data_IF_705584401150
#
_entry.id   IF_705584401150
#
_cell.length_a   1.000
_cell.length_b   1.000
_cell.length_c   1.000
_cell.angle_alpha   90.00
_cell.angle_beta   90.00
_cell.angle_gamma   90.00
#
_symmetry.space_group_name_H-M   'P 1'
#
loop_
_entity.id
_entity.type
_entity.pdbx_description
1 polymer ?
#
# COMPACT_ATOMS: atom_id res chain seq x y z
N UNK A 1 10.10 -32.02 42.22
CA UNK A 1 10.67 -30.85 41.12
C UNK A 1 10.36 -29.35 41.67
N UNK A 2 10.71 -28.23 42.08
CA UNK A 2 10.30 -26.86 42.87
C UNK A 2 10.00 -26.17 41.77
N UNK A 3 8.40 -25.49 41.69
CA UNK A 3 7.79 -24.65 40.55
C UNK A 3 8.80 -23.79 39.96
N UNK A 4 9.85 -23.36 41.02
CA UNK A 4 10.68 -22.52 39.66
C UNK A 4 11.55 -23.28 38.93
N UNK A 5 12.19 -24.61 39.03
CA UNK A 5 12.38 -25.34 37.97
C UNK A 5 11.32 -25.59 36.59
N UNK A 6 9.76 -25.66 37.15
CA UNK A 6 8.75 -26.28 35.70
C UNK A 6 8.93 -24.71 35.39
N UNK A 7 9.13 -23.86 35.64
CA UNK A 7 9.18 -22.58 34.86
C UNK A 7 10.55 -22.25 34.14
N UNK A 8 11.25 -22.44 34.47
CA UNK A 8 12.79 -22.77 33.77
C UNK A 8 12.70 -23.49 32.03
N UNK A 9 12.37 -24.87 32.62
CA UNK A 9 11.90 -26.11 31.94
C UNK A 9 10.94 -25.60 30.84
N UNK A 10 9.97 -24.65 31.13
CA UNK A 10 9.05 -24.34 29.75
C UNK A 10 9.98 -22.89 29.25
N UNK A 11 10.46 -21.99 29.57
CA UNK A 11 11.07 -21.29 29.05
C UNK A 11 12.00 -21.80 27.67
N UNK A 12 12.98 -22.76 28.54
CA UNK A 12 14.05 -23.70 27.64
C UNK A 12 12.87 -24.00 26.45
N UNK A 13 11.97 -24.73 26.56
CA UNK A 13 11.24 -25.01 25.45
C UNK A 13 10.86 -24.59 24.59
N UNK A 14 10.31 -23.10 24.88
CA UNK A 14 9.93 -22.38 24.15
C UNK A 14 10.95 -21.28 23.27
N UNK A 15 12.27 -21.42 23.56
CA UNK A 15 13.25 -20.77 23.35
C UNK A 15 14.12 -22.07 22.41
N UNK A 16 14.21 -23.20 22.74
CA UNK A 16 14.25 -24.37 21.72
C UNK A 16 12.98 -24.27 20.55
N UNK A 17 11.93 -23.99 20.56
CA UNK A 17 10.78 -24.25 20.38
C UNK A 17 10.82 -23.05 18.98
N UNK A 18 11.22 -21.88 19.16
CA UNK A 18 11.60 -20.85 18.21
C UNK A 18 12.55 -20.86 17.37
N UNK A 19 13.92 -21.10 18.17
CA UNK A 19 15.47 -21.48 17.57
C UNK A 19 14.93 -22.46 16.10
N UNK A 20 14.51 -23.57 16.62
CA UNK A 20 14.29 -24.71 15.41
C UNK A 20 12.73 -24.18 14.71
N UNK A 21 12.04 -23.78 15.07
CA UNK A 21 11.03 -23.32 14.22
C UNK A 21 11.34 -21.87 13.14
N UNK A 22 12.75 -21.00 13.36
CA UNK A 22 13.20 -20.56 12.44
C UNK A 22 14.06 -21.36 12.04
N UNK A 23 14.94 -22.23 12.04
CA UNK A 23 15.41 -23.25 11.27
C UNK A 23 14.86 -24.08 9.88
N UNK A 24 13.38 -24.66 10.15
CA UNK A 24 12.93 -25.26 9.50
C UNK A 24 11.66 -24.27 8.68
N UNK A 25 11.11 -23.60 9.19
CA UNK A 25 10.21 -22.48 8.46
C UNK A 25 10.68 -21.28 8.13
N UNK A 26 12.16 -21.15 8.09
CA UNK A 26 12.35 -20.18 7.10
C UNK A 26 12.57 -20.46 5.63
N UNK A 27 11.30 -20.14 4.75
CA UNK A 27 11.70 -20.90 3.21
C UNK A 27 12.52 -19.85 2.81
N UNK A 28 13.54 -19.42 1.74
CA UNK A 28 13.67 -18.79 1.11
C UNK A 28 12.99 -17.86 0.60
N UNK A 29 12.13 -16.61 0.32
CA UNK A 29 11.12 -16.24 0.11
C UNK A 29 12.24 -15.42 -1.42
N UNK A 30 11.79 -16.55 -2.71
CA UNK A 30 12.24 -16.50 -3.66
C UNK A 30 11.89 -14.91 -4.42
N UNK A 31 12.46 -13.92 -4.45
CA UNK A 31 12.15 -12.57 -4.64
C UNK A 31 11.89 -12.60 -6.13
N UNK A 32 11.63 -13.28 -6.51
CA UNK A 32 11.52 -13.52 -8.55
C UNK A 32 11.44 -11.94 -9.10
N UNK A 33 12.55 -10.67 -8.60
CA UNK A 33 12.78 -9.52 -9.50
C UNK A 33 12.88 -9.31 -10.76
N UNK A 34 12.15 -10.03 -11.08
CA UNK A 34 12.02 -9.43 -12.88
C UNK A 34 12.31 -7.85 -13.59
N UNK A 35 13.44 -7.62 -13.59
CA UNK A 35 13.28 -6.28 -14.55
C UNK A 35 12.33 -6.11 -15.31
N UNK A 36 11.86 -4.74 -15.09
CA UNK A 36 10.88 -4.50 -16.25
C UNK A 36 11.32 -4.67 -17.76
N UNK A 37 10.89 -5.55 -18.55
CA UNK A 37 11.32 -5.67 -19.88
C UNK A 37 10.86 -4.29 -20.55
N UNK A 38 11.66 -4.61 -21.61
CA UNK A 38 12.02 -3.03 -22.45
C UNK A 38 11.40 -3.44 -23.60
N UNK A 39 10.35 -2.39 -23.74
CA UNK A 39 9.04 -2.76 -24.76
C UNK A 39 9.62 -2.20 -26.34
N UNK A 40 10.49 -1.05 -25.97
CA UNK A 40 11.12 0.09 -27.05
C UNK A 40 12.08 0.56 -26.65
N UNK A 41 13.21 0.13 -27.46
CA UNK A 41 14.81 0.54 -27.29
C UNK A 41 14.77 1.96 -28.04
N UNK A 42 15.30 2.84 -27.31
CA UNK A 42 15.91 3.78 -28.12
C UNK A 42 15.25 5.28 -28.64
N UNK A 43 13.96 5.09 -28.07
CA UNK A 43 13.08 6.18 -28.36
C UNK A 43 13.67 7.36 -27.99
N UNK A 44 13.94 8.64 -28.70
CA UNK A 44 14.82 9.41 -28.88
C UNK A 44 15.99 9.35 -29.06
N UNK A 45 16.98 8.18 -28.71
CA UNK A 45 18.00 7.83 -29.09
C UNK A 45 18.73 7.40 -28.01
N UNK A 46 18.10 7.44 -26.65
CA UNK A 46 18.64 7.80 -24.94
C UNK A 46 17.66 6.63 -24.06
N UNK A 47 16.29 6.79 -24.32
CA UNK A 47 14.84 6.23 -22.88
C UNK A 47 14.81 4.88 -23.44
N UNK A 48 14.66 3.95 -23.04
CA UNK A 48 14.09 2.48 -23.17
C UNK A 48 12.18 2.90 -22.45
N UNK A 49 11.43 2.57 -22.95
CA UNK A 49 10.39 2.46 -22.69
C UNK A 49 9.85 1.04 -21.99
N UNK A 50 9.95 0.84 -20.64
CA UNK A 50 9.58 -0.63 -19.94
C UNK A 50 8.09 -0.41 -19.93
N UNK A 51 7.96 -2.14 -19.85
CA UNK A 51 6.26 -2.69 -19.41
C UNK A 51 5.64 -1.88 -18.67
N UNK A 52 6.78 -1.72 -17.30
CA UNK A 52 6.21 -1.13 -15.93
C UNK A 52 5.87 0.87 -16.19
N UNK A 53 6.65 1.07 -17.38
CA UNK A 53 6.76 2.46 -17.35
C UNK A 53 4.67 3.00 -18.24
N UNK A 54 4.51 1.99 -19.27
CA UNK A 54 3.84 2.14 -20.22
C UNK A 54 2.45 1.65 -19.16
N UNK A 55 2.15 0.89 -18.16
CA UNK A 55 1.51 0.27 -17.10
C UNK A 55 1.42 1.58 -16.13
N UNK A 56 2.56 2.28 -15.30
CA UNK A 56 2.01 3.80 -14.73
C UNK A 56 1.34 4.64 -15.51
N UNK A 57 2.03 4.73 -17.11
CA UNK A 57 1.11 5.85 -17.35
C UNK A 57 -0.46 5.47 -18.07
N UNK A 58 -1.21 4.00 -18.03
CA UNK A 58 -2.18 3.67 -18.29
C UNK A 58 -2.81 3.96 -16.74
N UNK A 59 -2.24 3.81 -15.68
CA UNK A 59 -2.88 3.73 -14.29
C UNK A 59 -3.26 4.96 -13.55
N UNK A 60 -1.99 6.16 -14.19
CA UNK A 60 -2.17 7.45 -14.47
C UNK A 60 -3.13 7.89 -14.99
N UNK A 61 -3.76 8.01 -16.00
CA UNK A 61 -5.02 8.04 -17.13
C UNK A 61 -5.92 7.42 -16.73
N UNK A 62 -6.22 6.15 -16.04
CA UNK A 62 -7.52 5.59 -15.15
C UNK A 62 -7.64 6.33 -14.52
N UNK A 63 -6.89 6.79 -13.57
CA UNK A 63 -6.87 7.58 -12.14
C UNK A 63 -7.66 9.19 -12.74
N UNK A 64 -6.86 9.67 -12.99
CA UNK A 64 -7.17 11.29 -13.81
C UNK A 64 -8.26 10.96 -14.20
N UNK A 65 -8.86 9.94 -15.46
CA UNK A 65 -10.51 9.65 -15.81
C UNK A 65 -11.43 9.95 -15.10
N UNK A 66 -11.55 8.53 -13.36
CA UNK A 66 -12.17 8.41 -12.80
C UNK A 66 -12.31 9.79 -12.49
N UNK A 67 -11.50 10.50 -11.71
CA UNK A 67 -11.32 12.08 -10.98
C UNK A 67 -12.08 12.57 -11.61
N UNK A 68 -11.68 12.95 -13.27
CA UNK A 68 -12.33 14.10 -14.10
C UNK A 68 -13.93 13.57 -14.16
N UNK A 69 -14.20 12.00 -14.33
CA UNK A 69 -15.93 12.28 -14.76
C UNK A 69 -16.56 11.84 -12.63
N UNK A 70 -15.63 12.04 -11.53
CA UNK A 70 -16.50 12.20 -10.07
C UNK A 70 -17.19 13.70 -10.37
N UNK A 71 -15.89 14.95 -10.45
CA UNK A 71 -16.10 15.87 -10.81
C UNK A 71 -17.01 16.70 -11.28
N UNK A 72 -16.92 16.02 -12.64
CA UNK A 72 -17.01 17.22 -13.76
C UNK A 72 -19.11 17.50 -13.63
N UNK A 73 -19.44 16.74 -12.61
CA UNK A 73 -20.95 16.65 -12.42
C UNK A 73 -21.55 16.86 -11.24
N UNK A 74 -20.65 17.98 -10.28
CA UNK A 74 -20.45 18.33 -9.12
C UNK A 74 -22.19 19.43 -8.55
N UNK A 75 -22.40 19.04 -7.27
CA UNK A 75 -23.91 19.06 -7.14
C UNK A 75 -24.29 18.87 -5.34
N UNK A 76 -24.40 20.48 -4.60
CA UNK A 76 -24.81 20.16 -3.82
C UNK A 76 -25.47 19.35 -2.91
N UNK A 77 -26.04 18.77 -3.97
CA UNK A 77 -26.18 16.93 -3.06
C UNK A 77 -26.11 16.11 -3.95
N UNK A 78 -25.32 14.66 -2.81
CA UNK A 78 -24.61 13.47 -3.75
C UNK A 78 -26.19 12.68 -4.49
N UNK A 79 -26.29 13.24 -5.98
CA UNK A 79 -26.93 12.51 -6.76
C UNK A 79 -26.55 11.36 -7.29
N UNK A 80 -25.30 11.39 -7.72
CA UNK A 80 -24.87 10.22 -8.36
C UNK A 80 -23.59 9.13 -7.22
N UNK A 81 -24.04 7.63 -7.66
CA UNK A 81 -22.91 6.56 -6.64
C UNK A 81 -21.78 6.95 -7.05
N UNK A 82 -21.14 7.23 -8.24
CA UNK A 82 -19.58 7.81 -8.32
C UNK A 82 -19.25 9.07 -7.41
N UNK A 83 -19.57 9.80 -6.95
CA UNK A 83 -19.10 11.24 -6.55
C UNK A 83 -19.84 10.92 -5.08
N UNK A 84 -20.68 9.96 -4.65
CA UNK A 84 -20.89 9.88 -3.73
C UNK A 84 -19.69 8.40 -3.08
N UNK A 85 -19.28 7.95 -3.73
CA UNK A 85 -18.15 6.87 -2.95
C UNK A 85 -16.86 7.76 -3.32
N UNK A 86 -16.95 8.62 -3.46
CA UNK A 86 -15.32 9.30 -4.05
C UNK A 86 -15.44 10.39 -2.89
N UNK A 87 -16.34 11.03 -2.55
CA UNK A 87 -16.82 12.06 -1.46
C UNK A 87 -16.48 11.46 0.02
N UNK A 88 -17.23 9.87 0.32
CA UNK A 88 -16.86 8.96 1.07
C UNK A 88 -15.12 8.48 1.25
N UNK A 89 -14.57 8.41 0.31
CA UNK A 89 -13.21 7.91 0.51
C UNK A 89 -12.62 9.69 0.82
N UNK A 90 -12.60 10.49 0.22
CA UNK A 90 -12.44 11.88 0.30
C UNK A 90 -12.27 12.01 2.80
N UNK A 91 -13.48 11.94 2.95
CA UNK A 91 -13.80 12.36 4.06
C UNK A 91 -13.39 11.42 4.99
N UNK A 92 -13.24 10.06 4.54
CA UNK A 92 -12.19 8.90 5.19
C UNK A 92 -10.75 9.29 5.64
N UNK A 93 -9.89 10.01 4.34
CA UNK A 93 -9.28 9.95 4.18
C UNK A 93 -8.54 11.82 5.16
N UNK A 94 -9.61 12.61 5.17
CA UNK A 94 -9.32 13.38 6.03
C UNK A 94 -9.41 12.91 7.74
N UNK A 95 -10.44 11.87 7.74
CA UNK A 95 -10.57 11.91 9.45
C UNK A 95 -9.15 11.02 9.61
N UNK A 96 -8.92 10.26 8.71
CA UNK A 96 -7.42 9.40 9.30
C UNK A 96 -6.16 10.25 9.03
N UNK A 97 -6.24 11.48 8.81
CA UNK A 97 -5.11 12.49 8.77
C UNK A 97 -5.25 13.35 9.92
N UNK A 98 -6.67 14.10 10.51
CA UNK A 98 -6.82 13.83 11.40
C UNK A 98 -6.64 13.46 12.83
N UNK A 99 -6.50 11.75 12.47
CA UNK A 99 -6.40 10.96 13.60
C UNK A 99 -5.18 11.10 13.78
N UNK A 100 -4.18 11.19 12.57
CA UNK A 100 -2.56 11.16 12.75
C UNK A 100 -1.87 12.72 13.00
N UNK A 101 -2.34 13.54 12.72
CA UNK A 101 -1.79 15.24 12.67
C UNK A 101 -2.33 15.46 14.03
N UNK A 102 -4.01 15.36 14.12
CA UNK A 102 -4.20 16.05 15.06
C UNK A 102 -5.29 17.44 14.42
N UNK A 103 -6.32 18.00 14.56
CA UNK A 103 -7.32 18.96 13.32
C UNK A 103 -6.96 19.76 12.79
N UNK A 104 -5.97 20.46 13.73
CA UNK A 104 -5.30 21.69 13.35
C UNK A 104 -4.06 21.62 11.86
N UNK A 105 -3.42 20.48 11.86
CA UNK A 105 -2.51 19.94 10.61
C UNK A 105 -3.50 18.53 10.17
N UNK A 106 -4.15 18.56 10.30
CA UNK A 106 -4.76 17.38 9.24
C UNK A 106 -4.85 17.88 7.78
N UNK A 107 -5.44 18.71 7.84
CA UNK A 107 -5.52 19.34 6.39
C UNK A 107 -4.45 19.36 5.70
N UNK A 108 -3.47 19.78 6.30
CA UNK A 108 -1.97 20.26 5.56
C UNK A 108 -1.54 19.10 4.64
N UNK A 109 -1.23 17.61 5.28
CA UNK A 109 -1.16 16.76 4.51
C UNK A 109 -2.28 15.87 3.80
N UNK A 110 -2.89 16.80 3.53
CA UNK A 110 -3.63 16.26 2.12
C UNK A 110 -3.84 17.23 1.16
N UNK A 111 -2.72 16.88 -0.12
CA UNK A 111 -2.79 15.09 -1.12
C UNK A 111 -1.78 15.12 -0.71
N UNK A 112 -1.52 15.37 -0.16
CA UNK A 112 0.74 15.04 -0.06
C UNK A 112 0.67 13.17 0.73
#
# INVERSE_FOLDING_TARGET
MSSKQKIWLFVLLAVVATVLGRLFLNSPIAHVQLAAETVGNQIFGKWDITNSLIAAWCTMGLVLLIAFLAVRRMKLVPTSRLYGLVESLIGWLRDLAESMAGVKWGHTFLPL
#
